data_IF_223255137869
#
_entry.id   IF_223255137869
#
_cell.length_a   1.000
_cell.length_b   1.000
_cell.length_c   1.000
_cell.angle_alpha   90.00
_cell.angle_beta   90.00
_cell.angle_gamma   90.00
#
_symmetry.space_group_name_H-M   'P 1'
#
loop_
_entity.id
_entity.type
_entity.pdbx_description
1 polymer ?
#
# COMPACT_ATOMS: atom_id res chain seq x y z
N UNK A 1 -44.69 -10.69 -24.22
CA UNK A 1 -44.87 -11.02 -25.83
C UNK A 1 -42.96 -11.27 -26.36
N UNK A 2 -42.25 -11.17 -25.97
CA UNK A 2 -40.62 -11.64 -25.65
C UNK A 2 -40.73 -13.31 -25.71
N UNK A 3 -41.25 -13.70 -25.20
CA UNK A 3 -40.72 -15.58 -24.39
C UNK A 3 -41.15 -16.24 -25.46
N UNK A 4 -42.04 -15.88 -26.22
CA UNK A 4 -42.20 -16.94 -27.41
C UNK A 4 -41.36 -17.25 -28.00
N UNK A 5 -40.22 -16.17 -27.88
CA UNK A 5 -39.24 -16.48 -28.94
C UNK A 5 -37.97 -17.55 -28.84
N UNK A 6 -38.31 -17.96 -27.67
CA UNK A 6 -37.13 -18.96 -26.98
C UNK A 6 -37.30 -20.50 -27.55
N UNK A 7 -36.24 -20.63 -28.10
CA UNK A 7 -36.66 -22.02 -29.05
C UNK A 7 -36.72 -23.47 -27.82
N UNK A 8 -36.01 -23.42 -26.71
CA UNK A 8 -35.65 -24.39 -25.60
C UNK A 8 -37.56 -24.44 -24.98
N UNK A 9 -37.96 -22.95 -24.76
CA UNK A 9 -38.96 -22.93 -24.21
C UNK A 9 -40.57 -23.87 -24.80
N UNK A 10 -40.35 -23.68 -26.10
CA UNK A 10 -40.86 -24.17 -27.42
C UNK A 10 -40.68 -25.55 -27.39
N UNK A 11 -39.88 -26.16 -27.35
CA UNK A 11 -39.69 -27.67 -27.44
C UNK A 11 -39.59 -28.52 -26.45
N UNK A 12 -39.75 -27.71 -25.17
CA UNK A 12 -39.94 -28.56 -23.87
C UNK A 12 -41.64 -28.93 -24.07
N UNK A 13 -42.58 -27.63 -24.15
CA UNK A 13 -43.67 -27.84 -24.28
C UNK A 13 -44.23 -28.57 -25.47
N UNK A 14 -43.78 -28.43 -26.59
CA UNK A 14 -44.21 -29.73 -27.46
C UNK A 14 -43.76 -30.71 -27.41
N UNK A 15 -42.40 -31.06 -26.09
CA UNK A 15 -42.36 -32.51 -26.09
C UNK A 15 -43.50 -33.07 -24.61
N UNK A 16 -43.61 -32.01 -24.05
CA UNK A 16 -44.92 -32.35 -22.98
C UNK A 16 -46.49 -32.97 -23.20
N UNK A 17 -46.74 -31.63 -24.76
CA UNK A 17 -47.61 -31.67 -24.71
C UNK A 17 -48.01 -32.89 -25.86
N UNK A 18 -46.78 -33.47 -27.00
CA UNK A 18 -46.96 -34.64 -27.48
C UNK A 18 -47.34 -35.84 -26.85
N UNK A 19 -46.35 -36.23 -25.51
CA UNK A 19 -46.42 -36.82 -24.38
C UNK A 19 -47.15 -37.24 -23.82
N UNK A 20 -48.32 -36.02 -23.44
CA UNK A 20 -49.65 -36.20 -23.10
C UNK A 20 -50.57 -36.91 -24.13
N UNK A 21 -50.79 -36.33 -24.86
CA UNK A 21 -51.87 -36.69 -26.54
C UNK A 21 -51.16 -38.05 -26.70
N UNK A 22 -49.99 -38.52 -26.76
CA UNK A 22 -50.24 -39.99 -26.58
C UNK A 22 -50.53 -41.14 -25.71
N UNK A 23 -50.36 -40.38 -24.22
CA UNK A 23 -50.66 -41.38 -23.26
C UNK A 23 -52.62 -41.07 -23.03
N UNK A 24 -52.98 -39.53 -23.78
CA UNK A 24 -54.71 -39.71 -23.85
C UNK A 24 -55.07 -40.97 -24.94
N UNK A 25 -54.53 -40.56 -26.14
CA UNK A 25 -54.55 -42.14 -27.02
C UNK A 25 -54.59 -43.13 -26.41
N UNK A 26 -53.82 -44.22 -25.45
CA UNK A 26 -53.61 -45.28 -25.08
C UNK A 26 -54.91 -44.94 -23.96
N UNK A 27 -54.63 -44.02 -23.32
CA UNK A 27 -56.36 -44.08 -22.60
C UNK A 27 -57.55 -44.22 -22.60
N UNK A 28 -58.10 -43.69 -24.06
CA UNK A 28 -59.40 -44.21 -24.96
C UNK A 28 -59.35 -45.83 -25.14
N UNK A 29 -58.62 -46.44 -24.88
CA UNK A 29 -58.55 -47.90 -25.05
C UNK A 29 -59.03 -48.71 -24.18
N UNK A 30 -59.04 -47.71 -22.91
CA UNK A 30 -59.37 -48.36 -21.47
C UNK A 30 -60.66 -47.69 -21.41
N UNK A 31 -60.64 -46.41 -21.66
CA UNK A 31 -62.16 -45.72 -21.33
C UNK A 31 -62.15 -44.41 -21.27
N UNK A 32 -63.42 -43.37 -22.00
CA UNK A 32 -63.10 -41.84 -22.65
C UNK A 32 -62.99 -41.09 -21.05
N UNK A 33 -63.21 -41.74 -19.96
CA UNK A 33 -62.95 -41.24 -18.70
C UNK A 33 -61.49 -41.03 -18.17
N UNK A 34 -60.87 -42.10 -18.66
CA UNK A 34 -59.18 -42.09 -18.30
C UNK A 34 -58.48 -41.36 -19.33
N UNK A 35 -59.30 -41.38 -20.54
CA UNK A 35 -58.44 -40.24 -21.48
C UNK A 35 -58.30 -38.99 -21.29
N UNK A 36 -59.94 -38.26 -20.64
CA UNK A 36 -60.31 -36.62 -20.16
C UNK A 36 -59.19 -36.84 -18.65
N UNK A 37 -59.36 -37.43 -17.98
CA UNK A 37 -57.92 -37.48 -16.92
C UNK A 37 -56.43 -37.00 -17.33
N UNK A 38 -56.41 -38.10 -18.25
CA UNK A 38 -54.74 -37.70 -18.56
C UNK A 38 -54.53 -36.38 -19.16
N UNK A 39 -55.66 -36.03 -20.11
CA UNK A 39 -56.11 -34.78 -20.52
C UNK A 39 -55.58 -33.63 -19.81
N UNK A 40 -56.45 -33.76 -18.67
CA UNK A 40 -56.36 -32.72 -17.56
C UNK A 40 -55.11 -32.80 -16.62
N UNK A 41 -54.58 -33.66 -16.41
CA UNK A 41 -53.32 -33.74 -15.55
C UNK A 41 -52.18 -33.64 -16.22
N UNK A 42 -52.41 -33.57 -17.71
CA UNK A 42 -51.16 -33.22 -18.76
C UNK A 42 -51.34 -31.64 -18.72
N UNK A 43 -52.30 -30.87 -18.82
CA UNK A 43 -52.77 -29.66 -19.57
C UNK A 43 -52.59 -28.66 -18.02
N UNK A 44 -52.69 -29.21 -16.62
CA UNK A 44 -52.06 -29.13 -15.79
C UNK A 44 -50.40 -29.19 -15.19
N UNK A 45 -49.92 -29.98 -15.27
CA UNK A 45 -48.38 -30.57 -15.77
C UNK A 45 -47.67 -29.05 -16.49
N UNK A 46 -48.03 -28.87 -17.70
CA UNK A 46 -47.53 -28.01 -18.92
C UNK A 46 -47.72 -27.08 -18.55
N UNK A 47 -48.86 -26.44 -17.59
CA UNK A 47 -49.37 -25.02 -17.22
C UNK A 47 -48.20 -24.83 -15.87
N UNK A 48 -48.12 -25.81 -15.12
CA UNK A 48 -47.13 -25.62 -13.62
C UNK A 48 -45.90 -25.23 -14.55
N UNK A 49 -45.49 -26.17 -15.25
CA UNK A 49 -44.25 -26.23 -15.59
C UNK A 49 -43.80 -24.72 -16.67
N UNK A 50 -44.66 -24.25 -17.84
CA UNK A 50 -44.53 -23.41 -17.94
C UNK A 50 -44.14 -21.63 -17.27
N UNK A 51 -45.71 -21.85 -16.32
CA UNK A 51 -44.99 -21.03 -15.23
C UNK A 51 -44.14 -20.68 -14.28
N UNK A 52 -43.52 -21.99 -13.70
CA UNK A 52 -41.79 -22.02 -13.10
C UNK A 52 -40.96 -22.20 -14.25
N UNK A 53 -40.18 -22.53 -15.87
CA UNK A 53 -39.82 -21.93 -16.15
C UNK A 53 -39.85 -20.39 -16.68
N UNK A 54 -40.93 -19.32 -16.67
CA UNK A 54 -41.33 -18.37 -17.13
C UNK A 54 -40.40 -17.52 -15.90
N UNK A 55 -41.29 -18.03 -14.86
CA UNK A 55 -40.56 -17.68 -13.20
C UNK A 55 -38.81 -17.17 -13.49
N UNK A 56 -38.22 -18.36 -13.93
CA UNK A 56 -36.66 -18.63 -13.77
C UNK A 56 -35.98 -17.52 -14.89
N UNK A 57 -36.61 -17.97 -16.08
CA UNK A 57 -35.93 -16.82 -16.86
C UNK A 57 -36.20 -15.71 -16.94
N UNK A 58 -37.43 -15.37 -16.13
CA UNK A 58 -37.34 -13.85 -15.82
C UNK A 58 -36.25 -13.17 -14.33
N UNK A 59 -35.85 -14.20 -13.22
CA UNK A 59 -34.88 -14.15 -12.41
C UNK A 59 -33.64 -14.17 -13.23
N UNK A 60 -33.02 -14.70 -14.06
CA UNK A 60 -31.94 -14.92 -14.95
C UNK A 60 -31.84 -13.18 -15.68
N UNK A 61 -33.04 -13.25 -16.42
CA UNK A 61 -32.78 -11.82 -16.90
C UNK A 61 -32.73 -10.25 -16.22
N UNK A 62 -33.26 -10.28 -15.02
CA UNK A 62 -32.89 -9.71 -13.78
C UNK A 62 -31.14 -9.50 -13.40
N UNK A 63 -30.90 -10.70 -13.12
CA UNK A 63 -29.81 -11.00 -12.41
C UNK A 63 -28.81 -10.38 -14.10
N UNK A 64 -28.65 -10.79 -15.24
CA UNK A 64 -28.17 -10.04 -16.02
C UNK A 64 -28.17 -8.46 -16.00
N UNK A 65 -29.50 -8.09 -15.98
CA UNK A 65 -29.49 -6.78 -16.28
C UNK A 65 -29.18 -5.67 -14.68
N UNK A 66 -28.94 -6.40 -13.97
CA UNK A 66 -28.27 -6.08 -12.24
C UNK A 66 -26.60 -5.93 -12.31
N UNK A 67 -26.24 -7.11 -13.41
CA UNK A 67 -24.81 -6.94 -14.04
C UNK A 67 -24.11 -6.24 -14.53
N UNK A 68 -24.62 -5.51 -15.73
CA UNK A 68 -24.93 -5.06 -16.38
C UNK A 68 -24.75 -3.37 -15.92
N UNK A 69 -25.99 -3.44 -14.66
CA UNK A 69 -25.48 -2.15 -14.18
C UNK A 69 -24.87 -2.03 -13.41
N UNK A 70 -24.03 -2.86 -12.76
CA UNK A 70 -22.68 -2.45 -12.46
C UNK A 70 -21.77 -2.50 -13.03
N UNK A 71 -21.13 -3.26 -13.81
CA UNK A 71 -20.34 -3.14 -14.68
C UNK A 71 -20.17 -1.65 -15.18
N UNK A 72 -21.25 -0.62 -15.65
CA UNK A 72 -21.38 0.47 -15.71
C UNK A 72 -21.81 1.68 -14.82
N UNK A 73 -21.06 0.77 -13.44
CA UNK A 73 -21.00 1.47 -12.67
C UNK A 73 -22.13 2.27 -11.60
N UNK A 74 -23.14 1.81 -11.99
CA UNK A 74 -24.68 2.19 -10.82
C UNK A 74 -24.67 1.33 -9.57
N UNK A 75 -24.67 2.07 -8.60
CA UNK A 75 -24.66 1.31 -7.52
C UNK A 75 -26.10 0.60 -7.28
N UNK A 76 -26.44 -0.76 -7.92
CA UNK A 76 -27.69 -1.66 -7.78
C UNK A 76 -26.60 -2.76 -7.10
N UNK A 77 -27.10 -3.16 -5.96
CA UNK A 77 -27.11 -4.04 -4.70
C UNK A 77 -27.87 -5.31 -5.48
N UNK A 78 -27.59 -5.79 -5.42
CA UNK A 78 -28.10 -7.17 -5.84
C UNK A 78 -28.94 -8.20 -4.64
N UNK A 79 -30.08 -7.68 -5.24
CA UNK A 79 -31.30 -7.55 -3.88
C UNK A 79 -31.19 -9.51 -3.40
N UNK A 80 -31.20 -9.86 -1.87
CA UNK A 80 -30.92 -10.75 -1.61
C UNK A 80 -32.16 -12.10 -1.23
N UNK A 81 -33.23 -11.14 -1.64
CA UNK A 81 -35.04 -11.82 -1.84
C UNK A 81 -34.87 -13.31 -2.10
N UNK A 82 -34.14 -13.94 -3.05
CA UNK A 82 -34.60 -15.18 -4.06
C UNK A 82 -33.98 -16.10 -3.31
N UNK A 83 -34.87 -17.34 -2.82
CA UNK A 83 -34.62 -18.29 -2.31
C UNK A 83 -34.43 -19.39 -3.63
N UNK A 84 -33.46 -20.73 -2.79
CA UNK A 84 -32.96 -21.67 -4.53
C UNK A 84 -31.74 -21.54 -5.36
N UNK A 85 -31.64 -21.96 -5.86
CA UNK A 85 -30.23 -22.28 -6.58
C UNK A 85 -29.89 -20.83 -7.21
N UNK A 86 -30.44 -20.20 -7.48
CA UNK A 86 -30.31 -18.31 -8.39
C UNK A 86 -29.48 -17.65 -6.98
N UNK A 87 -29.77 -18.26 -6.12
CA UNK A 87 -29.39 -17.24 -4.65
C UNK A 87 -28.44 -17.52 -4.48
N UNK A 88 -27.42 -18.48 -4.61
CA UNK A 88 -26.11 -19.30 -4.24
C UNK A 88 -25.55 -18.47 -5.84
N UNK A 89 -25.94 -18.83 -6.74
CA UNK A 89 -25.29 -17.91 -8.04
C UNK A 89 -25.42 -15.86 -7.60
N UNK A 90 -26.29 -15.57 -7.26
CA UNK A 90 -26.25 -14.28 -7.15
C UNK A 90 -25.53 -13.51 -5.56
N UNK A 91 -24.92 -14.51 -4.20
CA UNK A 91 -24.40 -14.65 -3.78
C UNK A 91 -22.89 -14.19 -4.05
N UNK A 92 -22.64 -15.34 -4.96
CA UNK A 92 -20.85 -15.35 -5.34
C UNK A 92 -20.72 -14.25 -6.24
N UNK A 93 -21.41 -13.99 -6.88
CA UNK A 93 -21.68 -12.73 -8.15
C UNK A 93 -21.57 -11.58 -7.31
N UNK A 94 -22.33 -11.44 -6.42
CA UNK A 94 -22.11 -10.36 -5.00
C UNK A 94 -20.73 -9.83 -4.75
N UNK A 95 -19.84 -11.63 -4.24
CA UNK A 95 -18.70 -11.32 -3.44
C UNK A 95 -17.90 -11.11 -4.27
N UNK A 96 -17.96 -11.32 -5.85
CA UNK A 96 -17.07 -11.29 -6.81
C UNK A 96 -16.82 -9.66 -7.32
N UNK A 97 -18.03 -9.21 -6.98
CA UNK A 97 -18.12 -7.56 -7.86
C UNK A 97 -18.06 -7.00 -6.17
N UNK A 98 -18.32 -7.14 -5.08
CA UNK A 98 -17.59 -6.27 -4.09
C UNK A 98 -15.77 -6.61 -3.88
N UNK A 99 -15.09 -7.35 -4.22
CA UNK A 99 -13.73 -7.65 -4.17
C UNK A 99 -13.47 -7.32 -5.35
N UNK A 100 -14.06 -6.88 -6.89
CA UNK A 100 -13.60 -6.34 -7.31
C UNK A 100 -13.47 -4.61 -7.72
N UNK A 101 -14.16 -4.28 -6.67
CA UNK A 101 -14.48 -2.89 -6.58
C UNK A 101 -13.36 -2.68 -5.27
N UNK A 102 -13.13 -3.12 -4.28
CA UNK A 102 -12.26 -3.24 -3.39
C UNK A 102 -11.06 -2.82 -4.25
N UNK A 103 -10.53 -4.21 -5.09
CA UNK A 103 -9.19 -4.45 -5.26
C UNK A 103 -9.24 -2.73 -6.94
N UNK A 104 -10.63 -2.44 -7.37
CA UNK A 104 -10.56 -1.09 -8.20
C UNK A 104 -9.90 0.16 -7.51
N UNK A 105 -10.68 0.22 -6.40
CA UNK A 105 -10.42 1.47 -5.39
C UNK A 105 -8.78 1.27 -5.17
N UNK A 106 -8.48 0.27 -4.07
CA UNK A 106 -7.18 0.30 -4.25
C UNK A 106 -6.46 0.25 -5.10
N UNK A 107 -6.57 0.26 -6.53
CA UNK A 107 -5.15 0.38 -7.65
C UNK A 107 -5.89 2.28 -7.87
N UNK A 108 -6.46 2.61 -7.91
CA UNK A 108 -6.75 4.08 -7.77
C UNK A 108 -6.08 4.85 -6.77
N UNK A 109 -5.75 4.30 -5.64
CA UNK A 109 -5.33 4.90 -4.23
C UNK A 109 -3.99 4.90 -4.82
N UNK A 110 -3.27 3.93 -5.05
CA UNK A 110 -1.99 3.01 -5.89
C UNK A 110 -1.54 4.55 -6.53
N UNK A 111 -2.62 4.69 -8.07
CA UNK A 111 -2.29 5.24 -9.16
C UNK A 111 -2.23 7.12 -8.32
N UNK A 112 -3.14 7.35 -7.66
CA UNK A 112 -2.91 8.65 -6.60
C UNK A 112 -1.65 8.90 -6.53
N UNK A 113 -1.68 7.75 -5.20
CA UNK A 113 -0.20 7.80 -4.83
C UNK A 113 1.21 8.26 -5.50
N UNK A 114 1.52 7.64 -6.46
CA UNK A 114 2.38 7.16 -7.33
C UNK A 114 2.38 8.59 -8.17
N UNK A 115 1.07 9.45 -8.87
CA UNK A 115 1.24 10.24 -9.48
C UNK A 115 1.57 11.76 -8.11
N UNK A 116 1.15 11.55 -7.37
CA UNK A 116 1.55 12.51 -6.16
C UNK A 116 3.38 12.47 -6.27
N UNK A 117 3.85 10.68 -6.01
CA UNK A 117 5.02 10.89 -5.60
C UNK A 117 5.74 11.07 -6.94
N UNK A 118 5.39 10.76 -8.05
CA UNK A 118 6.21 11.69 -9.19
C UNK A 118 6.03 13.16 -9.46
N UNK A 119 4.71 14.07 -9.22
CA UNK A 119 5.28 15.44 -8.77
C UNK A 119 5.98 16.03 -8.06
N UNK A 120 5.74 15.14 -6.61
CA UNK A 120 7.21 15.83 -5.38
C UNK A 120 8.56 15.55 -6.21
N UNK A 121 8.97 14.20 -6.25
CA UNK A 121 9.98 13.98 -7.18
C UNK A 121 10.17 14.92 -8.30
N UNK A 122 9.67 15.60 -9.08
CA UNK A 122 10.13 16.38 -10.56
C UNK A 122 10.00 17.47 -9.44
N UNK A 123 9.28 18.21 -7.99
CA UNK A 123 9.93 19.42 -7.92
C UNK A 123 11.18 19.33 -7.16
N UNK A 124 11.30 17.99 -6.35
CA UNK A 124 13.09 18.07 -5.84
C UNK A 124 13.99 18.31 -6.46
N UNK A 125 13.70 17.43 -7.55
CA UNK A 125 14.71 17.47 -8.62
C UNK A 125 14.55 19.17 -9.55
N UNK A 126 13.91 19.57 -9.74
CA UNK A 126 13.58 21.11 -10.38
C UNK A 126 14.68 21.98 -9.81
N UNK A 127 14.59 21.96 -7.73
CA UNK A 127 15.17 22.86 -7.07
C UNK A 127 16.23 23.19 -7.10
N UNK A 128 17.16 21.85 -6.83
CA UNK A 128 18.77 21.62 -7.32
C UNK A 128 19.29 22.46 -8.76
N UNK A 129 18.57 21.75 -9.66
CA UNK A 129 18.85 21.64 -11.36
C UNK A 129 19.14 22.96 -11.49
N UNK A 130 17.78 24.22 -11.03
CA UNK A 130 17.66 25.57 -11.13
C UNK A 130 18.75 26.50 -10.39
N UNK A 131 19.15 25.53 -8.82
CA UNK A 131 20.15 26.33 -7.97
C UNK A 131 21.30 26.33 -9.12
N UNK A 132 21.80 24.92 -9.42
CA UNK A 132 23.37 24.79 -10.37
C UNK A 132 22.96 25.92 -11.73
N UNK A 133 22.29 25.71 -11.97
CA UNK A 133 22.07 26.68 -13.87
C UNK A 133 22.22 27.83 -13.54
N UNK A 134 21.75 28.78 -12.27
CA UNK A 134 22.20 29.79 -11.37
C UNK A 134 23.70 30.15 -11.50
N UNK A 135 23.89 28.93 -10.60
CA UNK A 135 25.35 29.04 -10.29
C UNK A 135 26.35 29.06 -11.22
N UNK A 136 25.99 27.92 -12.52
CA UNK A 136 27.14 28.09 -13.71
C UNK A 136 27.00 29.35 -13.92
N UNK A 137 25.74 30.25 -14.40
CA UNK A 137 25.68 31.38 -15.66
C UNK A 137 26.50 32.44 -13.96
N UNK A 138 27.02 32.56 -12.70
CA UNK A 138 27.61 33.21 -11.94
C UNK A 138 29.26 33.20 -12.02
N UNK A 139 29.03 31.94 -12.55
CA UNK A 139 30.71 31.24 -12.07
C UNK A 139 31.21 31.65 -13.52
N UNK A 140 30.84 31.66 -14.74
CA UNK A 140 31.02 31.68 -16.30
C UNK A 140 31.21 33.44 -16.20
N UNK A 141 31.41 34.55 -15.30
CA UNK A 141 31.31 35.50 -15.41
C UNK A 141 32.73 35.92 -14.00
N UNK A 142 32.70 35.14 -13.20
CA UNK A 142 33.38 35.45 -12.10
C UNK A 142 34.73 35.49 -12.19
N UNK A 143 35.31 36.69 -11.63
CA UNK A 143 37.21 37.11 -11.59
C UNK A 143 37.52 36.72 -10.41
N UNK A 144 36.96 36.99 -9.39
CA UNK A 144 37.34 36.58 -8.22
C UNK A 144 37.95 35.08 -8.26
N UNK A 145 38.68 34.11 -7.88
CA UNK A 145 39.08 33.16 -7.38
C UNK A 145 38.42 32.61 -6.21
N UNK A 146 38.04 33.31 -5.18
CA UNK A 146 37.71 32.98 -3.85
C UNK A 146 36.21 32.88 -3.85
N UNK A 147 35.39 33.57 -4.68
CA UNK A 147 34.15 33.75 -4.93
C UNK A 147 33.80 32.09 -6.39
N UNK A 148 34.96 32.22 -7.15
CA UNK A 148 34.77 31.28 -7.68
C UNK A 148 34.98 29.96 -7.08
N UNK A 149 35.45 29.87 -6.36
CA UNK A 149 36.14 28.54 -5.06
C UNK A 149 34.53 28.40 -4.50
N UNK A 150 34.26 29.54 -4.15
CA UNK A 150 32.95 29.06 -3.33
C UNK A 150 31.46 28.50 -4.17
N UNK A 151 31.53 29.22 -5.57
CA UNK A 151 30.34 28.73 -6.52
C UNK A 151 30.17 27.32 -6.79
N UNK A 152 31.69 26.83 -7.18
CA UNK A 152 32.10 25.35 -7.63
C UNK A 152 31.51 24.63 -6.58
N UNK A 153 31.54 25.53 -4.71
CA UNK A 153 31.47 24.27 -3.82
C UNK A 153 29.90 24.02 -3.63
N UNK A 154 29.53 25.25 -4.10
CA UNK A 154 27.64 24.80 -4.01
C UNK A 154 27.14 24.65 -5.30
N UNK A 155 28.13 24.15 -6.44
CA UNK A 155 27.29 23.15 -7.64
C UNK A 155 27.87 21.85 -7.04
N UNK A 156 28.68 21.73 -6.33
CA UNK A 156 29.12 20.19 -6.14
C UNK A 156 28.36 19.78 -4.95
N UNK A 157 27.75 20.72 -3.94
CA UNK A 157 26.95 20.13 -2.92
C UNK A 157 25.65 19.94 -4.06
N UNK A 158 25.45 21.06 -4.60
CA UNK A 158 23.65 20.48 -5.56
C UNK A 158 23.65 18.97 -6.09
N UNK A 159 25.20 18.75 -6.76
CA UNK A 159 24.81 17.49 -7.53
C UNK A 159 24.89 16.46 -6.54
N UNK A 160 25.86 16.11 -5.58
CA UNK A 160 26.14 15.23 -4.50
C UNK A 160 24.20 15.01 -3.86
N UNK A 161 23.38 16.15 -4.00
CA UNK A 161 22.06 15.95 -3.02
C UNK A 161 21.18 15.56 -4.66
N UNK A 162 21.45 15.98 -5.67
CA UNK A 162 20.60 14.94 -7.09
C UNK A 162 21.03 13.77 -6.25
N UNK A 163 22.46 13.13 -6.95
CA UNK A 163 22.82 11.88 -6.95
C UNK A 163 22.03 11.01 -5.39
N UNK A 164 22.26 11.81 -4.27
CA UNK A 164 21.66 11.13 -3.10
C UNK A 164 19.98 10.97 -3.09
N UNK A 165 19.39 12.25 -3.58
CA UNK A 165 18.09 11.68 -4.08
C UNK A 165 17.93 10.74 -5.22
N UNK A 166 18.34 10.42 -6.10
CA UNK A 166 18.27 9.23 -7.19
C UNK A 166 18.37 8.02 -6.35
N UNK A 167 19.44 7.59 -5.66
CA UNK A 167 20.08 6.73 -5.13
C UNK A 167 18.77 6.17 -3.73
N UNK A 168 18.18 7.14 -3.11
CA UNK A 168 17.49 6.73 -2.10
C UNK A 168 16.12 6.73 -3.10
N UNK A 169 15.86 6.92 -4.14
CA UNK A 169 14.48 6.71 -4.67
C UNK A 169 15.04 5.65 -5.81
N UNK A 170 15.79 4.63 -5.89
CA UNK A 170 15.84 3.54 -6.60
C UNK A 170 16.09 2.29 -5.21
N UNK A 171 16.62 2.42 -4.19
CA UNK A 171 16.20 2.01 -2.97
C UNK A 171 14.88 1.86 -2.78
N UNK A 172 14.37 2.44 -2.21
CA UNK A 172 12.88 2.66 -2.00
C UNK A 172 12.20 2.04 -3.43
N UNK A 173 12.28 2.25 -4.54
CA UNK A 173 11.42 1.56 -5.44
C UNK A 173 11.65 -0.25 -5.66
N UNK A 174 13.25 -0.39 -5.52
CA UNK A 174 13.20 -1.88 -4.93
C UNK A 174 12.59 -2.63 -3.57
N UNK A 175 12.49 -1.66 -2.90
CA UNK A 175 11.84 -2.07 -1.30
C UNK A 175 10.41 -2.02 -1.86
N UNK A 176 9.88 -1.37 -2.64
CA UNK A 176 8.65 -1.22 -2.81
C UNK A 176 8.24 -2.42 -3.77
N UNK A 177 8.88 -3.32 -5.09
CA UNK A 177 8.89 -4.00 -5.41
C UNK A 177 8.84 -5.56 -4.56
N UNK A 178 9.69 -4.93 -3.70
CA UNK A 178 10.31 -6.72 -2.82
C UNK A 178 11.28 -7.08 -3.54
N UNK A 179 12.16 -6.64 -4.59
CA UNK A 179 13.25 -7.27 -4.78
C UNK A 179 14.25 -7.30 -4.17
N UNK A 180 14.16 -6.76 -2.84
CA UNK A 180 15.33 -6.87 -2.38
C UNK A 180 15.77 -7.89 -1.51
N UNK A 181 16.99 -8.63 -1.20
CA UNK A 181 17.17 -9.78 -0.53
C UNK A 181 17.69 -9.58 0.23
N UNK A 182 17.30 -9.60 1.73
CA UNK A 182 18.21 -9.04 2.93
C UNK A 182 18.71 -10.38 3.26
N UNK A 183 19.90 -10.09 3.71
CA UNK A 183 20.95 -11.45 4.09
C UNK A 183 20.93 -10.71 5.60
N UNK A 184 20.22 -11.00 6.56
CA UNK A 184 19.57 -11.26 8.25
C UNK A 184 20.93 -11.78 8.75
N UNK A 185 21.79 -11.46 9.74
CA UNK A 185 23.50 -11.73 10.04
C UNK A 185 23.06 -11.65 11.51
N UNK A 186 23.25 -12.14 12.62
CA UNK A 186 24.04 -11.62 14.05
C UNK A 186 24.52 -10.50 13.86
N UNK A 187 24.09 -8.86 14.27
CA UNK A 187 24.91 -8.27 14.25
C UNK A 187 24.92 -7.74 16.08
N UNK A 188 26.00 -6.86 16.42
CA UNK A 188 25.58 -6.41 17.67
C UNK A 188 25.14 -4.59 17.47
N UNK A 189 24.58 -4.46 18.03
CA UNK A 189 24.04 -2.74 18.46
C UNK A 189 25.63 -2.38 18.27
N UNK A 190 26.11 -2.08 19.13
CA UNK A 190 27.79 -1.90 18.91
C UNK A 190 28.22 -1.43 17.35
N UNK A 191 28.27 -2.39 16.73
CA UNK A 191 28.90 -2.32 15.36
C UNK A 191 27.96 -1.83 14.54
N UNK A 192 26.48 -1.80 14.27
CA UNK A 192 25.74 -1.12 13.90
C UNK A 192 25.58 0.39 14.20
N UNK A 193 25.72 0.59 15.15
CA UNK A 193 26.07 1.75 15.37
C UNK A 193 26.95 2.78 14.59
N UNK A 194 28.22 2.05 14.96
CA UNK A 194 29.83 2.76 14.67
C UNK A 194 29.35 2.98 13.02
N UNK A 195 28.79 2.08 12.32
CA UNK A 195 28.87 2.25 10.74
C UNK A 195 28.02 3.18 10.81
N UNK A 196 26.41 3.17 11.10
CA UNK A 196 25.75 4.27 10.80
C UNK A 196 26.05 5.66 11.44
N UNK A 197 26.86 5.69 12.60
CA UNK A 197 27.11 6.83 12.89
C UNK A 197 28.71 7.79 12.35
N UNK A 198 29.65 6.49 11.75
CA UNK A 198 30.64 6.93 10.89
C UNK A 198 30.30 8.51 10.22
N UNK A 199 29.32 8.46 9.17
CA UNK A 199 29.50 9.66 8.28
C UNK A 199 29.06 10.53 8.98
N UNK A 200 28.42 10.98 10.06
CA UNK A 200 27.71 12.10 11.08
C UNK A 200 29.05 12.42 11.97
N UNK A 201 30.00 11.66 12.26
CA UNK A 201 30.58 12.61 13.43
C UNK A 201 31.17 13.93 12.92
N UNK A 202 31.91 14.04 12.02
CA UNK A 202 32.06 15.53 11.45
C UNK A 202 31.14 16.26 11.65
N UNK A 203 29.86 16.17 11.36
CA UNK A 203 28.71 17.08 11.16
C UNK A 203 28.65 17.00 12.59
N UNK A 204 28.75 16.54 13.72
CA UNK A 204 28.01 16.67 14.72
C UNK A 204 29.42 16.97 15.50
N UNK A 205 30.29 17.05 15.56
CA UNK A 205 31.70 17.90 15.94
C UNK A 205 31.44 19.55 15.44
N UNK A 206 31.50 19.06 14.73
CA UNK A 206 31.22 21.30 14.24
C UNK A 206 29.84 21.94 14.52
N UNK A 207 28.89 21.17 15.00
CA UNK A 207 27.96 21.39 16.01
C UNK A 207 27.68 21.78 17.61
N UNK A 208 28.87 21.06 17.89
CA UNK A 208 29.76 21.20 19.19
C UNK A 208 28.53 19.78 20.03
N UNK A 209 27.72 18.80 19.07
CA UNK A 209 26.78 18.19 19.43
C UNK A 209 27.44 16.72 20.17
N UNK A 210 26.94 16.12 21.55
CA UNK A 210 26.92 15.26 22.42
C UNK A 210 26.90 13.77 21.81
N UNK A 211 27.37 12.92 22.08
CA UNK A 211 27.17 11.80 21.10
C UNK A 211 27.02 10.62 22.70
N UNK A 212 26.02 10.12 23.21
CA UNK A 212 25.85 8.96 24.12
C UNK A 212 25.82 7.70 23.80
N UNK A 213 26.36 6.83 24.24
CA UNK A 213 26.07 5.56 23.67
C UNK A 213 26.04 4.88 24.81
N UNK A 214 24.95 3.88 25.11
CA UNK A 214 24.26 2.89 25.98
C UNK A 214 23.75 2.12 25.31
N UNK A 215 24.55 0.57 24.43
CA UNK A 215 24.52 -0.42 23.92
C UNK A 215 24.05 -1.79 24.41
N UNK A 216 25.19 -1.74 25.68
CA UNK A 216 25.22 -2.72 26.31
C UNK A 216 25.71 -4.06 25.38
N UNK A 217 25.40 -5.13 25.45
CA UNK A 217 25.62 -6.70 24.83
C UNK A 217 24.07 -7.44 23.70
N UNK A 218 23.53 -6.34 23.78
CA UNK A 218 22.48 -6.47 22.61
C UNK A 218 22.77 -6.71 21.22
N UNK A 219 22.43 -7.28 20.85
CA UNK A 219 22.29 -8.05 19.80
C UNK A 219 21.07 -8.14 18.83
N UNK A 220 21.04 -8.17 17.57
CA UNK A 220 19.95 -8.12 16.16
C UNK A 220 20.28 -9.39 15.52
N UNK A 221 19.56 -10.01 14.53
CA UNK A 221 19.30 -10.92 13.40
C UNK A 221 18.90 -9.47 12.36
N UNK A 222 19.40 -8.87 11.61
CA UNK A 222 19.10 -8.35 10.65
C UNK A 222 20.63 -8.02 9.12
N UNK A 223 20.08 -7.35 8.16
CA UNK A 223 21.10 -7.41 7.70
C UNK A 223 21.75 -5.79 7.78
N UNK A 224 23.11 -6.06 7.75
CA UNK A 224 23.67 -4.89 8.25
C UNK A 224 24.03 -3.53 7.57
N UNK A 225 23.62 -3.80 6.48
CA UNK A 225 24.23 -2.31 5.82
C UNK A 225 23.13 -2.35 5.19
N UNK A 226 21.60 -2.52 5.29
CA UNK A 226 20.17 -1.91 4.81
C UNK A 226 20.11 -1.29 6.24
N UNK A 227 20.31 -1.74 7.82
CA UNK A 227 20.13 -1.47 8.43
C UNK A 227 21.08 -0.39 9.69
N UNK A 228 22.14 -0.39 8.91
CA UNK A 228 23.19 1.09 9.67
C UNK A 228 22.49 1.85 8.74
N UNK A 229 21.78 1.63 7.41
CA UNK A 229 21.31 3.21 6.58
C UNK A 229 19.90 3.35 7.47
N UNK A 230 19.39 2.89 7.80
CA UNK A 230 17.99 3.06 8.04
C UNK A 230 18.16 3.88 9.79
N UNK A 231 19.13 3.18 10.15
CA UNK A 231 19.98 3.97 11.79
C UNK A 231 20.51 5.03 11.23
N UNK A 232 20.85 5.45 10.30
CA UNK A 232 22.01 6.31 9.83
C UNK A 232 21.12 7.72 9.67
N UNK A 233 19.74 7.18 9.05
CA UNK A 233 18.69 8.48 8.80
C UNK A 233 18.22 9.20 9.43
N UNK A 234 17.94 8.17 10.40
CA UNK A 234 17.27 8.78 11.89
C UNK A 234 18.38 8.83 12.55
N UNK A 235 19.61 8.82 12.81
CA UNK A 235 20.42 10.00 13.35
C UNK A 235 20.78 11.09 12.94
N UNK A 236 20.78 11.30 11.37
CA UNK A 236 20.76 12.32 10.39
C UNK A 236 19.88 13.47 10.80
N UNK A 237 18.86 12.90 10.46
CA UNK A 237 17.67 13.84 11.27
C UNK A 237 17.64 14.37 12.55
N UNK A 238 18.28 13.58 13.52
CA UNK A 238 18.51 14.21 15.14
C UNK A 238 19.38 15.04 14.53
N UNK A 239 20.76 14.91 13.81
CA UNK A 239 21.52 15.73 13.90
C UNK A 239 21.07 16.56 13.53
N UNK A 240 20.36 16.81 12.24
CA UNK A 240 19.94 17.42 11.44
C UNK A 240 19.18 19.17 12.69
N UNK A 241 18.18 18.50 13.37
CA UNK A 241 17.06 19.39 14.35
C UNK A 241 17.31 19.42 15.60
N UNK A 242 18.62 18.62 16.16
CA UNK A 242 19.01 19.36 17.67
C UNK A 242 20.24 20.47 17.50
N UNK A 243 20.51 21.41 18.62
CA UNK A 243 20.48 22.78 18.23
C UNK A 243 22.22 22.61 18.83
N UNK A 244 23.31 23.79 18.54
CA UNK A 244 24.41 23.42 18.46
C UNK A 244 24.72 23.14 20.26
N UNK A 245 25.68 22.28 20.71
CA UNK A 245 25.63 21.53 22.20
C UNK A 245 24.61 21.15 22.76
N UNK A 246 24.03 20.17 21.95
CA UNK A 246 22.79 19.37 22.24
C UNK A 246 23.20 18.28 22.59
N UNK A 247 22.52 16.67 22.69
CA UNK A 247 22.82 15.69 22.98
C UNK A 247 21.94 14.73 22.06
N UNK A 248 23.04 13.52 21.99
CA UNK A 248 21.84 12.63 21.00
C UNK A 248 22.54 11.60 21.35
N UNK A 249 21.45 10.96 22.01
CA UNK A 249 21.32 9.53 22.70
C UNK A 249 21.19 8.44 21.93
N UNK A 250 22.23 6.87 21.60
CA UNK A 250 21.61 6.07 21.41
C UNK A 250 21.99 4.95 22.05
N UNK A 251 20.70 3.70 22.71
CA UNK A 251 20.23 3.32 23.51
C UNK A 251 20.16 1.79 22.83
N UNK A 252 20.51 0.81 23.39
CA UNK A 252 19.95 -0.67 22.86
C UNK A 252 19.08 -1.59 24.57
N UNK A 253 18.38 -1.96 23.72
CA UNK A 253 18.12 -3.25 24.92
C UNK A 253 17.25 -4.53 24.16
N UNK A 254 18.00 -5.95 24.66
CA UNK A 254 17.55 -6.76 24.28
C UNK A 254 16.64 -6.96 25.26
N UNK A 255 15.06 -8.06 24.56
CA UNK A 255 14.87 -8.92 25.50
C UNK A 255 14.18 -10.46 24.79
N UNK A 256 13.68 -11.27 25.11
CA UNK A 256 13.61 -12.64 24.72
C UNK A 256 12.60 -12.69 23.07
N UNK A 257 11.78 -11.50 23.01
CA UNK A 257 11.12 -11.22 21.80
C UNK A 257 11.58 -10.30 21.34
N UNK A 258 12.24 -9.09 21.26
CA UNK A 258 12.59 -8.10 20.64
C UNK A 258 14.12 -7.65 20.87
N UNK A 259 15.00 -6.99 20.25
CA UNK A 259 15.96 -5.51 20.34
C UNK A 259 15.31 -4.58 19.80
N UNK A 260 15.58 -3.66 21.11
CA UNK A 260 14.89 -2.06 20.52
C UNK A 260 16.48 -1.07 20.90
N UNK A 261 16.10 -0.65 19.90
CA UNK A 261 17.27 0.36 19.31
C UNK A 261 16.33 1.99 19.61
N UNK A 262 16.91 2.91 20.48
CA UNK A 262 16.05 4.18 20.67
C UNK A 262 17.06 5.33 20.06
N UNK A 263 17.09 6.01 19.83
CA UNK A 263 17.87 7.30 19.03
C UNK A 263 16.87 8.47 19.81
N UNK A 264 17.33 9.61 20.36
CA UNK A 264 16.64 10.16 21.18
C UNK A 264 17.66 11.47 20.97
N UNK A 265 16.96 12.89 20.56
CA UNK A 265 17.88 13.69 20.76
C UNK A 265 17.25 14.85 21.90
N UNK A 266 18.04 15.74 21.97
CA UNK A 266 17.32 17.22 22.98
C UNK A 266 17.28 18.03 21.87
N UNK A 267 16.72 18.64 21.17
CA UNK A 267 16.13 19.03 20.21
C UNK A 267 14.70 19.77 20.59
N UNK A 268 13.99 20.57 19.66
CA UNK A 268 12.45 21.26 19.65
C UNK A 268 11.86 20.34 19.68
N UNK A 269 11.68 18.50 19.63
CA UNK A 269 10.87 17.49 19.25
C UNK A 269 9.98 17.87 17.94
N UNK A 270 8.64 17.28 17.48
CA UNK A 270 8.29 17.62 16.38
C UNK A 270 6.87 17.85 16.67
N UNK A 271 6.26 18.86 15.66
CA UNK A 271 4.58 18.85 16.23
C UNK A 271 3.67 17.83 16.69
N UNK A 272 3.27 17.73 17.72
CA UNK A 272 2.23 16.44 17.70
C UNK A 272 1.40 16.44 16.07
N UNK A 273 0.78 17.19 15.56
CA UNK A 273 0.22 17.04 14.59
C UNK A 273 0.97 16.70 13.25
N UNK A 274 2.50 16.39 13.32
CA UNK A 274 3.63 15.86 12.56
C UNK A 274 4.01 14.69 12.67
N UNK A 275 4.26 14.17 13.81
CA UNK A 275 4.32 13.08 14.46
C UNK A 275 3.84 11.19 13.90
N UNK A 276 2.92 11.56 13.28
CA UNK A 276 1.86 10.99 12.59
C UNK A 276 2.77 10.47 11.01
N UNK A 277 3.17 11.56 10.48
CA UNK A 277 3.31 11.70 9.11
C UNK A 277 4.90 11.82 8.75
N UNK A 278 5.49 12.21 9.86
CA UNK A 278 7.08 11.94 9.88
C UNK A 278 7.51 11.09 8.88
N UNK A 279 7.01 9.70 8.54
CA UNK A 279 7.44 8.53 7.99
C UNK A 279 6.68 8.40 6.47
N UNK A 280 5.95 9.24 6.18
CA UNK A 280 5.13 9.60 4.63
C UNK A 280 6.66 10.46 3.86
N UNK A 281 6.48 9.52 2.89
CA UNK A 281 7.67 10.48 1.75
C UNK A 281 6.80 11.47 1.49
N UNK A 282 8.47 12.58 0.97
CA UNK A 282 8.17 13.79 1.00
C UNK A 282 7.76 14.84 1.70
N UNK A 283 7.06 14.32 3.07
CA UNK A 283 6.87 15.00 3.98
C UNK A 283 8.16 15.83 4.90
N UNK A 284 7.39 17.10 4.92
CA UNK A 284 8.11 17.99 5.99
C UNK A 284 7.38 18.55 6.76
N UNK A 285 7.94 18.58 8.30
CA UNK A 285 7.03 18.92 9.43
C UNK A 285 7.65 20.94 9.01
N UNK A 286 6.78 21.55 10.19
CA UNK A 286 6.46 22.65 10.37
C UNK A 286 8.24 23.27 10.52
N UNK A 287 8.71 22.68 11.07
CA UNK A 287 10.03 22.93 11.55
C UNK A 287 11.38 22.09 10.47
N UNK A 288 11.38 21.47 9.51
CA UNK A 288 11.82 21.02 8.77
C UNK A 288 13.36 22.01 8.00
N UNK A 289 14.46 22.02 7.89
CA UNK A 289 15.56 22.37 7.78
C UNK A 289 14.99 22.23 6.24
N UNK A 290 16.27 23.47 5.63
CA UNK A 290 15.98 23.87 4.39
C UNK A 290 16.44 22.41 3.01
N UNK A 291 17.06 21.70 3.74
CA UNK A 291 17.62 20.76 3.05
C UNK A 291 16.82 19.65 2.99
N UNK A 292 16.20 19.43 4.34
CA UNK A 292 15.19 17.81 4.13
C UNK A 292 14.32 18.00 3.21
N UNK A 293 14.41 16.57 2.39
CA UNK A 293 13.97 16.36 1.47
C UNK A 293 12.32 15.38 1.97
N UNK A 294 12.58 15.04 3.10
CA UNK A 294 11.26 14.25 3.69
C UNK A 294 11.31 12.72 3.00
N UNK A 295 12.08 12.17 2.95
CA UNK A 295 12.29 10.68 2.11
C UNK A 295 13.21 9.45 3.29
N UNK A 296 14.36 10.25 3.76
CA UNK A 296 15.24 9.25 5.04
C UNK A 296 14.05 8.38 5.94
N UNK A 297 13.47 9.71 6.64
CA UNK A 297 12.64 8.58 7.44
C UNK A 297 11.95 7.73 7.04
N UNK A 298 11.53 8.06 5.75
CA UNK A 298 10.02 6.91 5.39
C UNK A 298 11.29 5.67 4.88
N UNK A 299 12.40 5.77 4.04
CA UNK A 299 13.64 5.33 3.60
C UNK A 299 13.72 4.07 4.81
N UNK A 300 14.44 4.69 6.11
CA UNK A 300 14.52 3.60 7.20
C UNK A 300 13.11 3.23 7.74
N UNK A 301 11.84 3.78 8.03
CA UNK A 301 10.73 2.45 8.15
C UNK A 301 10.73 1.57 7.17
N UNK A 302 10.56 2.08 6.22
CA UNK A 302 10.33 0.99 4.90
C UNK A 302 11.70 -0.40 5.04
N UNK A 303 12.90 -0.23 5.24
CA UNK A 303 13.75 -1.04 5.92
C UNK A 303 13.84 -2.07 6.89
N UNK A 304 13.53 -1.43 8.28
CA UNK A 304 12.97 -1.83 9.05
C UNK A 304 11.53 -2.86 8.96
N UNK A 305 10.57 -2.19 8.15
CA UNK A 305 9.21 -3.30 8.12
C UNK A 305 9.73 -4.14 7.31
N UNK A 306 10.69 -4.28 6.52
CA UNK A 306 10.95 -5.28 5.05
C UNK A 306 11.36 -6.55 6.15
N UNK A 307 12.27 -6.12 6.87
CA UNK A 307 12.80 -7.01 8.02
C UNK A 307 11.87 -7.49 9.21
N UNK A 308 10.81 -7.23 8.63
CA UNK A 308 9.62 -7.39 10.03
C UNK A 308 9.93 -7.03 11.60
N UNK A 309 10.55 -5.55 11.40
CA UNK A 309 11.01 -4.99 12.07
C UNK A 309 9.54 -3.85 12.56
N UNK A 310 9.56 -2.94 13.67
CA UNK A 310 9.00 -1.72 13.52
C UNK A 310 9.28 -0.19 13.47
N UNK A 311 9.47 0.68 13.49
CA UNK A 311 10.20 2.05 13.76
C UNK A 311 8.86 3.24 13.85
N UNK A 312 8.98 3.33 14.74
CA UNK A 312 8.15 4.13 15.54
C UNK A 312 9.19 5.79 15.88
N UNK A 313 8.24 7.01 15.74
CA UNK A 313 8.48 8.21 16.64
C UNK A 313 7.65 8.86 17.67
N UNK A 314 8.42 9.64 18.46
CA UNK A 314 7.26 10.26 19.51
C UNK A 314 8.43 11.13 20.17
N UNK A 315 7.70 12.56 20.73
CA UNK A 315 8.76 13.42 21.36
C UNK A 315 8.75 12.83 23.12
N UNK A 316 10.18 13.32 23.45
CA UNK A 316 10.18 12.91 25.00
C UNK A 316 9.74 14.00 25.60
N UNK A 317 9.18 13.59 27.11
CA UNK A 317 8.78 14.45 28.10
C UNK A 317 9.39 15.60 28.33
N UNK A 318 10.98 15.53 28.34
CA UNK A 318 11.67 16.50 28.97
C UNK A 318 12.28 17.33 27.92
N UNK A 319 11.79 17.21 26.55
CA UNK A 319 11.77 17.91 25.19
C UNK A 319 13.04 17.17 24.52
N UNK A 320 12.47 17.36 23.04
CA UNK A 320 13.33 16.41 21.96
C UNK A 320 12.77 15.00 21.45
N UNK A 321 13.51 14.71 20.46
CA UNK A 321 12.35 13.90 19.55
C UNK A 321 13.02 12.23 20.38
N UNK A 322 11.74 11.34 19.72
CA UNK A 322 12.39 9.73 20.23
C UNK A 322 12.25 8.67 19.11
N UNK A 323 12.92 8.31 18.51
CA UNK A 323 12.58 7.04 17.88
C UNK A 323 12.75 5.53 18.49
N UNK A 324 12.42 4.70 18.07
CA UNK A 324 12.37 3.27 18.84
C UNK A 324 12.09 2.54 17.65
N UNK A 325 13.02 1.49 17.22
CA UNK A 325 13.19 0.75 16.63
C UNK A 325 12.83 -0.56 17.33
N UNK A 326 12.65 -1.35 16.85
CA UNK A 326 12.17 -2.95 17.34
C UNK A 326 12.45 -4.23 16.26
N UNK A 327 13.30 -4.92 16.56
CA UNK A 327 13.34 -6.16 15.35
C UNK A 327 13.19 -7.69 16.72
N UNK A 328 11.75 -8.25 16.03
CA UNK A 328 11.53 -9.62 16.72
C UNK A 328 12.13 -10.87 16.16
N UNK A 329 12.70 -11.27 17.54
CA UNK A 329 13.06 -12.62 17.63
C UNK A 329 12.79 -13.72 17.17
N UNK A 330 12.90 -14.46 15.73
CA UNK A 330 11.90 -15.53 15.54
C UNK A 330 10.31 -15.44 14.34
N UNK A 331 10.83 -14.25 14.18
CA UNK A 331 9.06 -13.72 13.05
C UNK A 331 9.82 -14.85 12.08
N UNK A 332 8.97 -16.51 11.83
CA UNK A 332 8.26 -17.09 11.45
C UNK A 332 7.69 -16.63 9.84
#
# INVERSE_FOLDING_TARGET
MKDWKNPELRRELLICGLASLILAGLGLLISPLCAALVLLTGLIFTGLHWFFQHRRYRDIAELSRSLDRILHGQDSLLDDSAEGELAILRSELRKMTLRLRDDADLLRQDKVELTRALADISHQLRTPLTSMNLTLSLLAGEEDETRRLRLTRELKRSLERIDWLVETLLKLSKLDAGVVRFEAVPLTAAALAETALRPLRIPMELQAQELVLDLGDAALNADPAWTAEALGNVIKNCVEHTPAGGTITVTARQTPIFTELTVADTGPGSDPEDLPRLFERFYRGKNAGEHSIGIGLALARQIVAAQNGTLQAANRPEGGAKFTFRFYVGAV
#
